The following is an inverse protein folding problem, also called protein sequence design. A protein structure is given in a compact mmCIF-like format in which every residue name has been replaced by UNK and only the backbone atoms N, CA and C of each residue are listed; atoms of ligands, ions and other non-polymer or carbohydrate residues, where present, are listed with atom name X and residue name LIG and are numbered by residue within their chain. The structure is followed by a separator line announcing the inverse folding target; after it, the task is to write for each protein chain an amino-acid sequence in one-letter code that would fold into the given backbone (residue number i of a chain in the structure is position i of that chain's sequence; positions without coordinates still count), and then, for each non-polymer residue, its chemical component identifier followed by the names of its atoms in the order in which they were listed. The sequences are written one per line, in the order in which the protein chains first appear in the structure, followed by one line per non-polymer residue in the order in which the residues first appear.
data_IF_555161530659
#
_entry.id   IF_555161530659
#
_cell.length_a   1.000
_cell.length_b   1.000
_cell.length_c   1.000
_cell.angle_alpha   90.00
_cell.angle_beta   90.00
_cell.angle_gamma   90.00
#
_symmetry.space_group_name_H-M   'P 1'
#
loop_
_entity.id
_entity.type
_entity.pdbx_description
1 polymer ?
#
# COMPACT_ATOMS: atom_id res chain seq x y z
N UNK A 1 -14.84 -28.04 -31.93
CA UNK A 1 -13.49 -27.56 -32.05
C UNK A 1 -12.55 -26.90 -31.12
N UNK A 2 -12.72 -25.30 -31.72
CA UNK A 2 -12.49 -24.30 -31.40
C UNK A 2 -13.10 -23.92 -29.70
N UNK A 3 -13.98 -24.62 -29.19
CA UNK A 3 -14.54 -24.01 -28.31
C UNK A 3 -13.75 -24.95 -27.05
N UNK A 4 -13.01 -25.72 -27.14
CA UNK A 4 -12.40 -27.06 -26.13
C UNK A 4 -10.89 -25.66 -26.13
N UNK A 5 -10.29 -25.18 -27.26
CA UNK A 5 -9.66 -24.59 -27.46
C UNK A 5 -9.49 -23.19 -25.91
N UNK A 6 -10.88 -22.49 -26.19
CA UNK A 6 -11.17 -21.67 -25.59
C UNK A 6 -11.16 -21.77 -24.18
N UNK A 7 -11.60 -23.09 -23.52
CA UNK A 7 -12.20 -23.45 -22.44
C UNK A 7 -10.67 -24.08 -22.33
N UNK A 8 -9.61 -24.59 -22.38
CA UNK A 8 -8.07 -24.58 -22.18
C UNK A 8 -7.62 -22.99 -21.91
N UNK A 9 -7.26 -22.26 -22.70
CA UNK A 9 -6.97 -21.13 -22.52
C UNK A 9 -7.52 -20.31 -21.10
N UNK A 10 -9.16 -20.48 -20.93
CA UNK A 10 -9.66 -19.77 -19.71
C UNK A 10 -9.67 -20.43 -18.16
N UNK A 11 -8.52 -21.76 -18.44
CA UNK A 11 -8.29 -22.88 -17.46
C UNK A 11 -7.14 -22.18 -16.55
N UNK A 12 -6.05 -22.06 -18.09
CA UNK A 12 -4.62 -21.89 -17.59
C UNK A 12 -4.68 -20.09 -17.28
N UNK A 13 -5.60 -19.38 -17.49
CA UNK A 13 -5.72 -18.11 -17.05
C UNK A 13 -5.99 -18.15 -15.32
N UNK A 14 -6.17 -19.03 -14.42
CA UNK A 14 -6.41 -19.11 -12.67
C UNK A 14 -4.92 -18.93 -12.52
N UNK A 15 -3.70 -17.92 -12.90
CA UNK A 15 -2.66 -17.86 -12.44
C UNK A 15 -2.97 -17.39 -10.62
N UNK A 16 -1.96 -18.46 -10.28
CA UNK A 16 -1.62 -17.91 -8.37
C UNK A 16 -0.59 -16.66 -8.41
N UNK A 17 -0.95 -16.19 -7.92
CA UNK A 17 -1.14 -14.90 -7.34
C UNK A 17 0.17 -15.47 -6.28
N UNK A 18 1.26 -15.42 -6.43
CA UNK A 18 2.44 -15.46 -5.46
C UNK A 18 2.86 -13.80 -4.90
N UNK A 19 2.92 -13.97 -3.43
CA UNK A 19 3.52 -12.68 -2.64
C UNK A 19 4.77 -12.43 -3.34
N UNK A 20 5.11 -11.23 -3.44
CA UNK A 20 6.33 -11.06 -3.82
C UNK A 20 7.30 -9.85 -2.61
N UNK A 21 8.45 -10.05 -2.16
CA UNK A 21 8.87 -9.32 -1.67
C UNK A 21 10.05 -7.99 -1.83
N UNK A 22 9.12 -6.91 -0.93
CA UNK A 22 9.65 -5.50 -1.47
C UNK A 22 10.58 -5.03 -0.49
N UNK A 23 11.54 -4.98 -1.05
CA UNK A 23 13.13 -3.77 -0.16
C UNK A 23 13.12 -2.64 0.20
N UNK A 24 12.93 -1.95 1.32
CA UNK A 24 13.24 -0.70 1.52
C UNK A 24 14.84 -0.14 2.29
N UNK A 25 15.94 0.60 1.56
CA UNK A 25 16.03 1.07 0.29
C UNK A 25 16.37 -0.40 -0.72
N UNK A 26 15.75 -0.51 -1.84
CA UNK A 26 15.99 -1.03 -2.66
C UNK A 26 15.52 -1.33 -4.34
N UNK A 27 15.99 -1.08 -5.40
CA UNK A 27 15.51 -1.16 -6.43
C UNK A 27 14.30 -0.29 -6.77
N UNK A 28 14.13 1.21 -7.14
CA UNK A 28 13.00 1.78 -7.08
C UNK A 28 12.02 2.29 -6.21
N UNK A 29 12.51 1.43 -4.87
CA UNK A 29 11.03 1.60 -3.27
C UNK A 29 12.63 2.45 -2.48
N UNK A 30 13.37 3.94 -2.47
CA UNK A 30 13.88 4.56 -1.58
C UNK A 30 13.24 4.82 -0.57
N UNK A 31 11.70 4.97 -0.40
CA UNK A 31 10.75 5.25 0.89
C UNK A 31 9.84 4.57 1.40
N UNK A 32 9.71 4.38 2.17
CA UNK A 32 8.66 3.19 3.09
C UNK A 32 7.14 3.64 2.27
N UNK A 33 6.79 5.03 2.04
CA UNK A 33 5.60 5.06 1.10
C UNK A 33 5.66 4.08 -0.62
N UNK A 34 6.68 4.64 -1.58
CA UNK A 34 6.18 3.66 -2.32
C UNK A 34 6.68 2.36 -2.47
N UNK A 35 7.44 1.83 -1.58
CA UNK A 35 7.00 0.47 -1.38
C UNK A 35 5.68 0.18 -1.22
N UNK A 36 4.90 0.72 -0.38
CA UNK A 36 3.44 0.38 0.15
C UNK A 36 2.40 0.57 -1.21
N UNK A 37 2.84 1.69 -2.24
CA UNK A 37 2.26 1.87 -3.25
C UNK A 37 2.13 1.05 -4.04
N UNK A 38 3.66 0.00 -4.24
CA UNK A 38 3.98 -0.36 -4.87
C UNK A 38 3.51 -2.02 -4.58
N UNK A 39 3.25 -2.17 -3.81
CA UNK A 39 2.50 -3.46 -3.03
C UNK A 39 1.37 -4.07 -3.09
N UNK A 40 0.91 -4.68 -3.85
CA UNK A 40 -0.25 -5.77 -4.43
C UNK A 40 -0.25 -6.78 -2.21
N UNK A 41 -1.78 -7.06 -2.58
CA UNK A 41 -2.14 -8.08 -1.55
C UNK A 41 -1.69 -9.41 -1.20
N UNK A 42 -0.71 -9.51 0.18
CA UNK A 42 0.24 -10.86 0.16
C UNK A 42 1.51 -10.48 0.25
N UNK A 43 1.79 -9.18 -0.55
CA UNK A 43 3.16 -8.79 -0.47
C UNK A 43 3.82 -8.81 1.08
N UNK A 44 5.18 -8.46 1.42
CA UNK A 44 5.77 -8.63 2.82
C UNK A 44 6.70 -7.51 2.12
N UNK A 45 6.81 -6.10 3.13
CA UNK A 45 7.76 -5.17 2.90
C UNK A 45 9.03 -5.07 3.76
N UNK A 46 10.32 -5.35 3.31
CA UNK A 46 11.26 -5.74 4.39
C UNK A 46 12.08 -3.89 4.79
N UNK A 47 11.73 -3.12 5.95
CA UNK A 47 12.71 -2.24 5.69
C UNK A 47 13.73 -2.53 6.71
N UNK A 48 14.75 -1.69 5.90
CA UNK A 48 16.46 -2.23 6.56
C UNK A 48 16.28 -0.90 7.49
N UNK A 49 17.90 -1.14 7.87
CA UNK A 49 18.14 -0.62 9.14
C UNK A 49 18.40 1.14 8.69
N UNK A 50 17.84 2.30 9.23
CA UNK A 50 17.73 3.55 8.36
C UNK A 50 16.93 4.51 9.25
N UNK A 51 16.82 5.64 8.83
CA UNK A 51 15.92 6.54 9.20
C UNK A 51 15.27 6.91 7.99
N UNK A 52 14.07 7.00 8.21
CA UNK A 52 12.88 6.93 7.24
C UNK A 52 11.64 8.05 7.45
N UNK A 53 11.79 9.41 6.52
CA UNK A 53 10.52 10.21 6.53
C UNK A 53 9.14 10.05 5.82
N UNK A 54 8.04 9.09 6.47
CA UNK A 54 7.14 8.90 6.47
C UNK A 54 6.03 10.10 6.80
N UNK A 55 5.56 10.39 5.41
CA UNK A 55 4.03 11.10 5.59
C UNK A 55 2.98 10.37 5.81
N UNK A 56 2.27 10.29 7.30
CA UNK A 56 1.18 9.62 7.59
C UNK A 56 0.20 10.47 7.46
N UNK A 57 -0.67 10.20 6.14
CA UNK A 57 -2.30 11.08 5.85
C UNK A 57 -3.04 10.34 6.44
N UNK A 58 -3.04 9.83 7.32
CA UNK A 58 -4.37 9.37 8.21
C UNK A 58 -5.50 10.12 8.98
N UNK A 59 -6.72 10.13 9.06
CA UNK A 59 -7.35 11.66 9.97
C UNK A 59 -7.45 10.67 10.98
N UNK A 60 -6.83 12.18 11.88
CA UNK A 60 -6.85 11.10 13.33
C UNK A 60 -7.53 12.47 14.07
N UNK A 61 -8.40 11.05 15.00
CA UNK A 61 -10.02 11.58 15.35
C UNK A 61 -9.22 11.91 16.99
N UNK A 62 -8.71 13.29 16.71
CA UNK A 62 -8.25 13.69 18.46
C UNK A 62 -9.50 13.36 19.53
N UNK A 63 -9.58 12.70 20.52
CA UNK A 63 -10.55 12.69 21.68
C UNK A 63 -10.00 13.62 22.76
N UNK A 64 -10.01 14.65 22.94
CA UNK A 64 -10.20 15.09 24.10
C UNK A 64 -10.58 14.75 25.37
N UNK A 65 -10.01 13.99 26.53
CA UNK A 65 -10.60 13.18 27.16
C UNK A 65 -11.31 14.32 28.53
N UNK A 66 -10.90 15.03 28.49
CA UNK A 66 -12.03 16.41 29.02
C UNK A 66 -12.62 17.06 28.27
N UNK A 67 -13.97 16.93 28.81
CA UNK A 67 -15.35 17.64 26.97
C UNK A 67 -15.07 19.19 27.01
N UNK A 68 -14.43 19.16 25.73
CA UNK A 68 -15.82 20.48 25.01
C UNK A 68 -14.76 20.72 23.76
N UNK A 69 -15.28 20.42 22.62
CA UNK A 69 -14.96 20.78 21.51
C UNK A 69 -14.68 19.71 20.72
N UNK A 70 -15.12 19.51 19.08
CA UNK A 70 -14.55 18.65 18.37
C UNK A 70 -13.67 19.93 17.70
N UNK A 71 -12.16 19.55 17.82
CA UNK A 71 -11.27 20.40 16.72
C UNK A 71 -11.20 19.41 15.07
N UNK A 72 -11.53 20.23 14.27
CA UNK A 72 -11.36 20.24 13.15
C UNK A 72 -10.45 20.43 12.17
N UNK A 73 -9.03 19.50 12.02
CA UNK A 73 -8.44 20.00 10.98
C UNK A 73 -8.86 19.95 9.76
N UNK A 74 -8.41 21.18 9.08
CA UNK A 74 -8.63 20.87 7.45
C UNK A 74 -7.20 21.11 7.11
N UNK A 75 -7.09 20.47 5.68
CA UNK A 75 -6.09 20.65 5.09
C UNK A 75 -5.58 21.93 4.80
N UNK A 76 -4.51 22.43 5.10
CA UNK A 76 -3.99 23.41 4.37
C UNK A 76 -4.08 23.54 3.06
N UNK A 77 -4.49 24.68 2.60
CA UNK A 77 -4.86 24.94 0.97
C UNK A 77 -3.50 24.68 0.14
N UNK A 78 -3.73 24.47 -0.96
CA UNK A 78 -2.46 24.06 -2.06
C UNK A 78 -1.79 25.69 -2.32
N UNK A 79 -0.39 26.22 -2.25
CA UNK A 79 0.26 27.25 -2.30
C UNK A 79 -0.34 27.22 -3.88
#
# INVERSE_FOLDING_TARGET
MFALLFAVLAVISIGCASADTIYVPEEGNQTIQQAVDNATEGDTIIVRDGTYHVNVNKCLELWRHYGVGKIKFEKPPPN
#
